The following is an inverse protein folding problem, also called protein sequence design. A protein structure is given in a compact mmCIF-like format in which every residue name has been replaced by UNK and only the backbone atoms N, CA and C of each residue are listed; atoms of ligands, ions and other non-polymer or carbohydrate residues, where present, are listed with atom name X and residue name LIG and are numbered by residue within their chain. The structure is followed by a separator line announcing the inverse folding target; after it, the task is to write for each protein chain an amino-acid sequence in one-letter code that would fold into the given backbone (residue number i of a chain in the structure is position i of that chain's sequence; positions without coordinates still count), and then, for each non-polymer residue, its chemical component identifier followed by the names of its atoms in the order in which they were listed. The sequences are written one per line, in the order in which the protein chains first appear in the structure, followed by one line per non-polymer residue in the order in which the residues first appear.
data_IF_348186993864
#
_entry.id   IF_348186993864
#
_cell.length_a   1.000
_cell.length_b   1.000
_cell.length_c   1.000
_cell.angle_alpha   90.00
_cell.angle_beta   90.00
_cell.angle_gamma   90.00
#
_symmetry.space_group_name_H-M   'P 1'
#
loop_
_entity.id
_entity.type
_entity.pdbx_description
1 polymer ?
#
# COMPACT_ATOMS: atom_id res chain seq x y z
N UNK A 1 83.40 -24.52 23.39
CA UNK A 1 82.91 -23.99 24.32
C UNK A 1 81.56 -22.77 23.84
N UNK A 2 80.53 -23.45 24.72
CA UNK A 2 79.10 -23.09 23.93
C UNK A 2 78.94 -21.52 24.06
N UNK A 3 77.48 -21.81 22.90
CA UNK A 3 76.32 -20.78 22.91
C UNK A 3 75.48 -21.14 22.24
N UNK A 4 74.51 -22.10 23.18
CA UNK A 4 73.23 -21.95 22.47
C UNK A 4 72.23 -20.82 23.24
N UNK A 5 71.65 -20.56 22.07
CA UNK A 5 70.79 -19.31 21.97
C UNK A 5 69.32 -19.63 21.59
N UNK A 6 68.62 -20.05 22.55
CA UNK A 6 67.07 -20.30 21.87
C UNK A 6 66.19 -19.39 21.29
N UNK A 7 65.26 -19.28 20.46
CA UNK A 7 64.45 -18.44 20.08
C UNK A 7 63.41 -18.82 20.68
N UNK A 8 63.00 -18.19 21.53
CA UNK A 8 61.23 -18.07 22.04
C UNK A 8 60.53 -17.87 21.36
N UNK A 9 59.66 -18.60 20.34
CA UNK A 9 58.44 -18.06 19.82
C UNK A 9 57.69 -17.77 20.78
N UNK A 10 57.14 -16.55 20.40
CA UNK A 10 55.79 -15.36 21.04
C UNK A 10 54.63 -16.17 20.08
N UNK A 11 53.72 -16.86 20.53
CA UNK A 11 52.14 -17.22 20.04
C UNK A 11 51.53 -16.07 20.65
N UNK A 12 51.22 -14.98 19.54
CA UNK A 12 49.85 -14.38 19.67
C UNK A 12 48.68 -14.94 19.30
N UNK A 13 48.01 -14.91 20.48
CA UNK A 13 46.64 -15.32 20.17
C UNK A 13 45.74 -14.03 19.04
N UNK A 14 45.67 -14.47 17.69
CA UNK A 14 44.59 -13.69 16.88
C UNK A 14 43.36 -13.56 17.51
N UNK A 15 42.90 -12.72 18.34
CA UNK A 15 41.52 -12.54 18.96
C UNK A 15 40.97 -12.14 17.55
N UNK A 16 39.86 -13.35 17.21
CA UNK A 16 38.91 -13.58 16.22
C UNK A 16 37.66 -12.36 17.03
N UNK A 17 37.33 -11.40 16.71
CA UNK A 17 35.91 -10.61 17.17
C UNK A 17 35.39 -10.97 15.85
N UNK A 18 34.51 -12.08 16.10
CA UNK A 18 33.08 -12.43 15.48
C UNK A 18 31.93 -11.16 15.93
N UNK A 19 32.40 -9.86 14.73
CA UNK A 19 31.29 -9.20 15.02
C UNK A 19 29.92 -9.92 14.42
N UNK A 20 29.44 -9.97 14.85
CA UNK A 20 27.68 -10.89 14.51
C UNK A 20 26.93 -9.47 13.96
N UNK A 21 26.89 -9.63 12.68
CA UNK A 21 26.00 -8.99 12.20
C UNK A 21 24.89 -9.30 12.13
N UNK A 22 24.24 -8.61 13.75
CA UNK A 22 22.44 -8.31 13.20
C UNK A 22 22.23 -8.61 11.96
N UNK A 23 21.14 -9.00 11.67
CA UNK A 23 20.28 -8.40 10.21
C UNK A 23 19.71 -7.23 10.97
N UNK A 24 19.61 -6.21 10.25
CA UNK A 24 19.26 -4.95 10.35
C UNK A 24 17.62 -4.81 9.86
N UNK A 25 16.72 -4.93 10.80
CA UNK A 25 15.16 -5.03 10.78
C UNK A 25 14.62 -4.21 9.25
N UNK A 26 14.33 -4.86 8.12
CA UNK A 26 14.13 -4.17 6.80
C UNK A 26 12.97 -2.98 7.56
N UNK A 27 13.22 -2.09 7.59
CA UNK A 27 12.28 -0.93 7.78
C UNK A 27 11.30 -1.49 6.00
N UNK A 28 9.76 -1.94 6.85
CA UNK A 28 8.78 -1.69 5.66
C UNK A 28 8.62 -0.80 5.17
N UNK A 29 9.55 -0.87 3.15
CA UNK A 29 8.91 0.19 2.39
C UNK A 29 7.56 -0.11 2.32
N UNK A 30 7.32 1.10 2.33
CA UNK A 30 5.81 2.31 2.09
C UNK A 30 5.43 1.72 0.33
N UNK A 31 4.35 0.88 -0.12
CA UNK A 31 4.52 1.05 -1.24
C UNK A 31 4.23 2.17 -1.88
N UNK A 32 4.58 2.39 -3.45
CA UNK A 32 5.07 3.61 -3.51
C UNK A 32 3.94 4.13 -4.29
N UNK A 33 2.94 3.35 -4.66
CA UNK A 33 1.91 3.59 -5.03
C UNK A 33 1.03 4.66 -3.96
N UNK A 34 1.11 3.84 -2.77
CA UNK A 34 0.02 4.79 -1.43
C UNK A 34 0.64 5.40 -1.03
N UNK A 35 2.34 5.74 -1.52
CA UNK A 35 2.95 6.84 -0.68
C UNK A 35 2.40 8.18 -1.89
N UNK A 36 2.39 8.15 -3.12
CA UNK A 36 2.05 9.00 -4.33
C UNK A 36 0.50 9.39 -3.78
N UNK A 37 -0.32 8.24 -3.81
CA UNK A 37 -1.83 8.80 -3.24
C UNK A 37 -2.25 9.77 -2.17
N UNK A 38 -1.18 10.09 -1.51
CA UNK A 38 -1.15 10.92 -0.11
C UNK A 38 -1.81 11.60 -0.81
N UNK A 39 -2.58 13.02 0.05
CA UNK A 39 -3.42 14.42 -0.38
C UNK A 39 -4.32 14.33 -1.22
N UNK A 40 -4.67 15.58 -1.33
CA UNK A 40 -6.12 15.71 -2.23
C UNK A 40 -6.47 15.97 -3.45
N UNK A 41 -7.49 14.71 -4.04
CA UNK A 41 -7.57 14.92 -5.26
C UNK A 41 -8.85 15.22 -6.46
N UNK A 42 -9.29 15.85 -6.90
CA UNK A 42 -10.13 16.01 -7.87
C UNK A 42 -10.42 14.36 -8.58
N UNK A 43 -11.56 14.15 -8.19
CA UNK A 43 -11.60 12.54 -8.77
C UNK A 43 -13.02 12.79 -9.50
N UNK A 44 -13.63 11.73 -10.72
CA UNK A 44 -14.74 11.51 -10.86
C UNK A 44 -14.79 10.38 -11.33
N UNK A 45 -15.94 9.67 -10.65
CA UNK A 45 -16.45 8.59 -10.35
C UNK A 45 -17.21 8.13 -12.42
N UNK A 46 -15.99 8.31 -13.68
CA UNK A 46 -17.10 8.16 -14.94
C UNK A 46 -18.08 7.16 -15.21
N UNK A 47 -17.79 6.01 -14.14
CA UNK A 47 -19.01 5.23 -14.90
C UNK A 47 -19.19 3.98 -13.15
N UNK A 48 -20.68 4.52 -12.76
CA UNK A 48 -21.14 4.32 -11.61
C UNK A 48 -22.65 3.44 -11.98
N UNK A 49 -23.63 2.43 -11.10
CA UNK A 49 -24.78 2.10 -11.56
C UNK A 49 -25.55 3.52 -12.32
N UNK A 50 -25.09 4.54 -11.16
CA UNK A 50 -25.76 6.01 -11.52
C UNK A 50 -25.96 6.69 -11.96
N UNK A 51 -24.62 6.92 -12.96
CA UNK A 51 -24.41 7.46 -14.22
C UNK A 51 -22.79 8.03 -13.50
N UNK A 52 -22.12 9.24 -13.95
CA UNK A 52 -20.84 10.01 -13.77
C UNK A 52 -21.34 10.63 -12.35
N UNK A 53 -20.63 10.95 -11.11
CA UNK A 53 -20.55 11.85 -10.66
C UNK A 53 -19.31 12.30 -10.13
N UNK A 54 -18.82 13.72 -8.98
CA UNK A 54 -17.87 14.26 -8.85
C UNK A 54 -17.22 13.39 -7.42
N UNK A 55 -15.91 12.78 -7.45
CA UNK A 55 -15.35 11.83 -6.11
C UNK A 55 -14.06 12.65 -5.67
N UNK A 56 -13.89 13.68 -5.23
CA UNK A 56 -13.02 14.51 -4.24
C UNK A 56 -13.25 13.08 -3.32
N UNK A 57 -11.60 13.29 -2.83
CA UNK A 57 -11.01 12.46 -1.73
C UNK A 57 -9.97 13.48 -1.10
N UNK A 58 -9.34 12.74 -0.46
CA UNK A 58 -8.27 13.43 0.23
C UNK A 58 -7.57 11.70 1.21
N UNK A 59 -6.65 11.55 0.83
CA UNK A 59 -5.79 10.63 1.78
C UNK A 59 -5.11 11.03 2.43
N UNK A 60 -5.10 10.75 3.69
CA UNK A 60 -4.31 11.39 4.77
C UNK A 60 -3.41 9.83 5.64
N UNK A 61 -2.05 9.70 5.94
CA UNK A 61 -1.26 9.30 6.29
C UNK A 61 -2.07 9.05 8.40
N UNK A 62 -2.23 8.25 8.59
CA UNK A 62 -2.45 7.77 9.61
C UNK A 62 -1.16 7.52 10.77
N UNK A 63 -1.58 7.80 12.07
CA UNK A 63 -0.36 7.16 13.22
C UNK A 63 -0.13 5.93 12.63
N UNK A 64 -1.03 5.30 12.94
CA UNK A 64 -0.81 3.81 12.45
C UNK A 64 0.05 3.45 11.16
N UNK A 65 0.81 4.53 10.29
CA UNK A 65 1.38 4.47 9.27
C UNK A 65 0.14 3.97 8.27
N UNK A 66 -1.32 3.91 8.15
CA UNK A 66 -2.22 3.38 7.19
C UNK A 66 -2.18 5.03 6.15
N UNK A 67 -2.86 4.57 5.22
CA UNK A 67 -3.47 5.38 4.53
C UNK A 67 -5.27 5.99 4.35
N UNK A 68 -5.32 6.56 5.15
CA UNK A 68 -7.35 6.55 4.85
C UNK A 68 -7.33 7.76 4.27
N UNK A 69 -8.80 7.77 3.28
CA UNK A 69 -10.00 8.58 3.01
C UNK A 69 -11.24 8.01 3.16
N UNK A 70 -11.84 9.39 2.72
CA UNK A 70 -13.20 9.34 2.64
C UNK A 70 -13.79 10.23 1.12
N UNK A 71 -14.39 9.56 0.38
CA UNK A 71 -15.55 10.95 -0.35
C UNK A 71 -16.46 10.73 -0.15
N UNK A 72 -17.01 11.50 -0.06
CA UNK A 72 -18.59 12.42 0.36
C UNK A 72 -19.09 12.52 -1.10
N UNK A 73 -20.58 11.38 -1.22
CA UNK A 73 -20.83 10.98 -2.62
C UNK A 73 -22.50 11.69 -2.14
N UNK A 74 -22.93 12.12 -1.54
CA UNK A 74 -23.92 12.46 -1.19
C UNK A 74 -25.18 11.78 -0.64
N UNK A 75 -25.25 10.40 -1.60
CA UNK A 75 -26.27 9.69 -1.05
C UNK A 75 -25.40 8.47 -0.72
N UNK A 76 -24.23 8.47 -0.16
CA UNK A 76 -23.28 7.72 0.16
C UNK A 76 -22.23 7.90 0.27
N UNK A 77 -20.79 7.19 1.80
CA UNK A 77 -19.95 7.67 2.11
C UNK A 77 -18.91 6.69 1.21
N UNK A 78 -17.72 6.90 0.50
CA UNK A 78 -16.74 5.94 0.32
C UNK A 78 -15.48 5.48 1.39
N UNK A 79 -15.37 4.87 2.09
CA UNK A 79 -14.13 4.86 2.94
C UNK A 79 -13.46 4.02 2.26
N UNK A 80 -11.79 4.21 2.48
CA UNK A 80 -10.72 4.10 1.89
C UNK A 80 -9.65 3.80 2.83
N UNK A 81 -9.24 2.67 3.49
CA UNK A 81 -8.54 2.06 4.46
C UNK A 81 -6.98 1.24 3.76
N UNK A 82 -6.32 1.64 3.67
CA UNK A 82 -4.87 0.86 3.20
C UNK A 82 -4.39 0.59 4.46
N UNK A 83 -3.59 -0.72 4.78
CA UNK A 83 -2.68 -0.63 5.84
C UNK A 83 -1.78 -1.67 5.10
N UNK A 84 -0.27 -1.64 5.64
CA UNK A 84 0.76 -2.61 5.07
C UNK A 84 1.01 -2.83 6.72
N UNK A 85 0.81 -4.58 6.75
CA UNK A 85 1.63 -5.09 7.96
C UNK A 85 1.94 -6.48 7.53
N UNK A 86 3.40 -7.16 8.27
CA UNK A 86 4.40 -8.03 7.72
C UNK A 86 4.55 -8.10 6.07
N UNK A 87 4.95 -7.47 5.24
CA UNK A 87 4.73 -7.13 3.70
C UNK A 87 3.37 -7.60 3.35
N UNK A 88 2.54 -7.49 3.79
CA UNK A 88 0.89 -7.60 2.97
C UNK A 88 -0.02 -6.34 3.33
N UNK A 89 -0.05 -5.62 2.32
CA UNK A 89 -0.86 -4.59 1.77
C UNK A 89 -2.41 -5.24 1.66
N UNK A 90 -3.08 -4.11 2.90
CA UNK A 90 -4.50 -4.68 2.71
C UNK A 90 -5.37 -3.04 2.28
N UNK A 91 -6.70 -3.71 1.99
CA UNK A 91 -7.39 -2.33 1.93
C UNK A 91 -9.08 -2.85 2.25
N UNK A 92 -9.50 -2.25 3.55
CA UNK A 92 -11.09 -2.17 4.16
C UNK A 92 -11.07 -1.03 3.18
N UNK A 93 -12.53 -1.64 2.65
CA UNK A 93 -13.32 -0.82 1.69
C UNK A 93 -14.40 -0.65 1.69
N UNK A 94 -15.14 0.28 2.44
CA UNK A 94 -16.93 0.37 2.90
C UNK A 94 -17.49 1.81 1.54
N UNK A 95 -18.27 1.20 1.05
CA UNK A 95 -19.38 1.95 0.65
C UNK A 95 -20.46 2.21 1.83
N UNK A 96 -21.46 3.35 2.05
CA UNK A 96 -22.07 3.52 2.66
C UNK A 96 -23.75 3.52 2.32
N UNK A 97 -23.71 3.03 0.66
CA UNK A 97 -25.03 3.29 -0.43
C UNK A 97 -25.96 2.49 0.51
N UNK A 98 -27.00 2.80 0.46
CA UNK A 98 -28.36 1.57 0.78
C UNK A 98 -28.23 1.30 2.44
N UNK A 99 -27.44 2.01 3.23
CA UNK A 99 -27.27 1.78 5.10
C UNK A 99 -26.66 1.10 4.97
N UNK A 100 -25.34 0.25 3.60
CA UNK A 100 -24.39 -0.54 4.07
C UNK A 100 -23.40 -0.07 5.21
N UNK A 101 -23.39 -0.73 6.55
CA UNK A 101 -22.04 -0.77 7.69
C UNK A 101 -21.13 -1.30 7.57
N UNK A 102 -20.91 -2.73 6.67
CA UNK A 102 -20.09 -3.78 6.54
C UNK A 102 -18.91 -3.16 5.73
N UNK A 103 -17.74 -3.59 6.51
CA UNK A 103 -16.70 -3.13 5.55
C UNK A 103 -16.30 -4.24 4.70
N UNK A 104 -15.37 -4.22 3.77
CA UNK A 104 -14.99 -5.40 2.85
C UNK A 104 -13.70 -5.18 3.21
N UNK A 105 -13.06 -6.03 3.75
CA UNK A 105 -11.92 -6.62 3.97
C UNK A 105 -10.81 -7.26 2.33
N UNK A 106 -9.68 -6.95 1.90
CA UNK A 106 -9.33 -7.35 0.29
C UNK A 106 -7.72 -7.12 0.74
N UNK A 107 -6.97 -8.52 0.30
CA UNK A 107 -6.03 -8.51 0.44
C UNK A 107 -5.08 -7.99 -0.71
N UNK A 108 -3.71 -7.12 -1.16
CA UNK A 108 -3.29 -6.94 -2.36
C UNK A 108 -2.95 -8.45 -2.69
N UNK A 109 -3.23 -8.84 -4.09
CA UNK A 109 -3.06 -10.10 -4.53
C UNK A 109 -1.93 -9.39 -6.13
N UNK A 110 -1.67 -8.22 -6.04
CA UNK A 110 -0.53 -7.75 -6.79
C UNK A 110 0.06 -6.17 -6.55
N UNK A 111 1.39 -6.30 -6.48
CA UNK A 111 1.76 -4.71 -6.24
C UNK A 111 2.96 -4.77 -7.11
N UNK A 112 2.53 -3.59 -8.09
CA UNK A 112 4.19 -3.30 -8.77
C UNK A 112 4.39 -1.93 -8.65
N UNK A 113 5.34 -0.57 -9.13
CA UNK A 113 5.45 0.39 -9.49
C UNK A 113 4.44 1.20 -10.20
N UNK A 114 3.32 0.70 -10.90
CA UNK A 114 2.50 1.94 -11.41
C UNK A 114 1.26 1.30 -11.23
N UNK A 115 0.78 0.09 -10.89
CA UNK A 115 -0.14 -0.57 -10.54
C UNK A 115 -0.63 -1.36 -8.93
N UNK A 116 -1.61 -1.67 -8.43
CA UNK A 116 -1.95 -2.44 -7.26
C UNK A 116 -3.02 -3.47 -7.52
N UNK A 117 -3.35 -4.33 -7.23
CA UNK A 117 -4.56 -4.86 -7.51
C UNK A 117 -5.24 -5.79 -5.96
N UNK A 118 -6.33 -5.60 -5.37
CA UNK A 118 -6.58 -5.84 -4.53
C UNK A 118 -7.93 -6.76 -4.30
N UNK A 119 -7.98 -8.03 -3.77
CA UNK A 119 -8.94 -9.11 -4.04
C UNK A 119 -9.44 -10.08 -2.41
N UNK A 120 -10.91 -10.19 -2.54
CA UNK A 120 -11.23 -10.32 -1.13
C UNK A 120 -11.03 -11.93 -1.48
N UNK A 121 -10.36 -12.65 -0.32
CA UNK A 121 -10.11 -14.08 0.07
C UNK A 121 -10.75 -15.02 -0.24
N UNK A 122 -12.29 -15.20 0.03
CA UNK A 122 -13.37 -16.18 0.06
C UNK A 122 -14.40 -15.55 -0.65
N UNK A 123 -14.47 -14.56 -1.64
CA UNK A 123 -15.28 -13.92 -2.01
C UNK A 123 -14.91 -13.41 -3.57
N UNK A 124 -15.54 -14.22 -4.54
CA UNK A 124 -14.94 -13.86 -6.01
C UNK A 124 -16.03 -13.14 -6.63
N UNK A 125 -16.41 -12.07 -5.42
CA UNK A 125 -16.95 -11.24 -5.94
C UNK A 125 -16.23 -9.55 -6.08
N UNK A 126 -15.42 -9.19 -5.79
CA UNK A 126 -15.02 -7.96 -5.27
C UNK A 126 -13.64 -7.77 -5.67
N UNK A 127 -12.98 -7.04 -6.91
CA UNK A 127 -11.94 -6.83 -6.99
C UNK A 127 -11.20 -5.14 -6.93
N UNK A 128 -10.57 -4.48 -6.84
CA UNK A 128 -10.26 -3.32 -6.87
C UNK A 128 -8.82 -3.19 -7.35
N UNK A 129 -8.85 -2.47 -8.70
CA UNK A 129 -7.58 -2.23 -9.18
C UNK A 129 -7.36 -0.57 -9.02
N UNK A 130 -6.00 -0.40 -9.04
CA UNK A 130 -5.60 1.19 -9.09
C UNK A 130 -4.30 1.05 -10.24
N UNK A 131 -4.50 1.77 -10.49
CA UNK A 131 -3.48 2.26 -11.92
C UNK A 131 -3.38 3.63 -11.64
N UNK A 132 -1.64 3.57 -11.81
CA UNK A 132 -1.27 5.18 -12.32
C UNK A 132 -1.38 5.24 -14.22
N UNK A 133 -2.04 5.97 -14.18
CA UNK A 133 -2.18 6.68 -16.54
C UNK A 133 -1.33 7.47 -16.79
N UNK A 134 -1.09 8.54 -16.04
CA UNK A 134 0.15 9.54 -15.85
C UNK A 134 0.99 10.26 -14.36
N UNK A 135 1.58 11.17 -15.14
CA UNK A 135 1.85 11.64 -13.53
C UNK A 135 0.64 12.45 -12.72
N UNK A 136 0.54 11.98 -11.79
CA UNK A 136 -0.39 12.40 -10.73
C UNK A 136 -2.12 12.18 -11.76
N UNK A 137 -2.25 10.81 -12.02
CA UNK A 137 -3.53 10.50 -12.28
C UNK A 137 -3.67 8.96 -12.22
N UNK A 138 -4.66 8.83 -10.82
CA UNK A 138 -4.86 7.20 -10.88
C UNK A 138 -6.38 6.73 -11.14
N UNK A 139 -6.28 5.76 -11.61
CA UNK A 139 -7.72 4.85 -12.23
C UNK A 139 -8.05 3.90 -11.48
N UNK A 140 -8.87 3.95 -10.21
CA UNK A 140 -9.39 3.09 -9.51
C UNK A 140 -10.63 2.40 -10.31
N UNK A 141 -10.79 1.14 -10.63
CA UNK A 141 -11.36 -0.02 -11.27
C UNK A 141 -12.32 -1.23 -9.74
N UNK A 142 -13.00 -0.44 -9.49
CA UNK A 142 -13.96 -2.12 -8.99
C UNK A 142 -14.94 -2.87 -9.72
N UNK A 143 -14.56 -4.02 -9.83
CA UNK A 143 -14.92 -4.88 -10.53
C UNK A 143 -15.69 -6.04 -9.57
N UNK A 144 -17.05 -5.81 -9.79
CA UNK A 144 -17.98 -7.10 -9.26
C UNK A 144 -18.60 -8.46 -10.04
N UNK A 145 -18.22 -9.15 -9.79
CA UNK A 145 -18.24 -10.90 -10.39
C UNK A 145 -17.55 -10.75 -11.46
N UNK A 146 -16.49 -10.24 -12.09
CA UNK A 146 -15.36 -9.80 -12.63
C UNK A 146 -16.24 -8.97 -14.01
N UNK A 147 -17.21 -7.98 -13.52
CA UNK A 147 -17.16 -7.13 -14.17
C UNK A 147 -17.15 -5.76 -14.04
N UNK A 148 -16.91 -4.99 -14.13
CA UNK A 148 -16.47 -3.63 -14.15
C UNK A 148 -18.02 -2.78 -13.36
N UNK A 149 -17.86 -2.45 -12.32
CA UNK A 149 -19.12 -1.89 -11.26
C UNK A 149 -18.80 -0.61 -11.45
N UNK A 150 -17.74 0.06 -11.06
CA UNK A 150 -17.63 1.48 -10.79
C UNK A 150 -16.14 2.14 -10.87
N UNK A 151 -15.97 3.04 -11.96
CA UNK A 151 -14.64 2.94 -12.32
C UNK A 151 -14.33 5.18 -11.95
N UNK A 152 -13.48 5.25 -10.80
CA UNK A 152 -13.14 6.44 -10.69
C UNK A 152 -11.65 6.93 -10.82
N UNK A 153 -11.69 8.16 -11.36
CA UNK A 153 -10.33 8.82 -12.08
C UNK A 153 -9.96 10.17 -11.16
N UNK A 154 -9.12 9.90 -10.79
CA UNK A 154 -8.26 10.71 -9.37
C UNK A 154 -7.34 11.62 -10.17
N UNK A 155 -7.61 12.89 -10.07
CA UNK A 155 -6.27 13.71 -10.90
C UNK A 155 -5.91 15.06 -9.63
N UNK A 156 -4.69 15.09 -9.31
CA UNK A 156 -3.96 16.13 -8.89
C UNK A 156 -4.18 17.92 -9.51
N UNK A 157 -4.93 18.71 -9.41
CA UNK A 157 -4.40 20.32 -10.12
C UNK A 157 -2.94 20.22 -9.15
N UNK A 158 -2.07 20.52 -10.20
CA UNK A 158 -0.85 21.38 -10.10
C UNK A 158 -1.67 22.38 -9.24
N UNK A 159 -0.87 22.87 -8.07
CA UNK A 159 -1.33 24.36 -7.28
C UNK A 159 -0.45 25.83 -8.15
#
# INVERSE_FOLDING_TARGET
MNKVTGKIRAFIPALLTSVLLLPVPAIPVADPILVALQGCWQGKAIKTPRGALPYPICFELQRDSSLYGVADLDVSRHHWHFSTQEDKTQLRFLSTFAGNDTPIYLSASHTATEHMIFEADNSRYLKVRILQQEERTYRFTIEVKGKEHVIIVLTQKER
#
